data_IF_317042557384
#
_entry.id   IF_317042557384
#
_cell.length_a   1.000
_cell.length_b   1.000
_cell.length_c   1.000
_cell.angle_alpha   90.00
_cell.angle_beta   90.00
_cell.angle_gamma   90.00
#
_symmetry.space_group_name_H-M   'P 1'
#
loop_
_entity.id
_entity.type
_entity.pdbx_description
1 polymer ?
#
# COMPACT_ATOMS: atom_id res chain seq x y z
N UNK A 1 -25.18 25.23 -0.69
CA UNK A 1 -24.43 25.56 -1.91
C UNK A 1 -22.82 25.40 -1.66
N UNK A 2 -22.18 24.38 -1.41
CA UNK A 2 -20.53 24.47 -1.16
C UNK A 2 -19.70 24.28 -1.78
N UNK A 3 -19.53 25.81 -2.27
CA UNK A 3 -18.23 26.11 -3.61
C UNK A 3 -16.72 26.06 -3.35
N UNK A 4 -16.74 24.60 -3.27
CA UNK A 4 -14.95 24.01 -3.03
C UNK A 4 -14.25 24.50 -4.08
N UNK A 5 -13.73 26.08 -3.75
CA UNK A 5 -12.99 26.55 -4.71
C UNK A 5 -11.81 25.97 -5.34
N UNK A 6 -11.31 24.94 -6.30
CA UNK A 6 -10.32 24.64 -6.34
C UNK A 6 -9.48 25.91 -6.83
N UNK A 7 -7.80 25.40 -6.37
CA UNK A 7 -7.25 26.38 -6.42
C UNK A 7 -6.22 26.00 -7.38
N UNK A 8 -5.96 27.08 -8.42
CA UNK A 8 -4.99 26.40 -10.07
C UNK A 8 -4.14 25.72 -9.69
N UNK A 9 -3.42 25.24 -8.63
CA UNK A 9 -2.27 24.10 -8.29
C UNK A 9 -3.17 22.74 -8.29
N UNK A 10 -4.46 22.54 -8.33
CA UNK A 10 -4.89 21.00 -7.99
C UNK A 10 -5.12 21.04 -6.78
N UNK A 11 -4.41 21.28 -5.51
CA UNK A 11 -4.81 20.80 -4.13
C UNK A 11 -6.20 21.84 -3.49
N UNK A 12 -6.45 21.22 -2.20
CA UNK A 12 -7.56 22.09 -1.51
C UNK A 12 -7.25 23.16 -0.47
N UNK A 13 -7.77 23.66 -0.07
CA UNK A 13 -7.39 24.97 1.20
C UNK A 13 -6.53 24.51 2.01
N UNK A 14 -6.01 23.17 2.24
CA UNK A 14 -5.46 22.66 3.49
C UNK A 14 -4.00 22.39 2.79
N UNK A 15 -3.83 22.39 1.25
CA UNK A 15 -2.82 22.14 0.72
C UNK A 15 -2.71 20.42 -0.28
N UNK A 16 -4.27 19.23 -0.07
CA UNK A 16 -4.21 18.55 -0.14
C UNK A 16 -4.61 17.92 -1.07
N UNK A 17 -4.77 16.73 -2.21
CA UNK A 17 -5.44 16.40 -3.17
C UNK A 17 -6.92 16.04 -2.47
N UNK A 18 -8.25 15.86 -3.23
CA UNK A 18 -9.16 15.57 -2.93
C UNK A 18 -9.09 13.04 -2.71
N UNK A 19 -10.15 13.10 -1.79
CA UNK A 19 -10.12 11.52 -2.31
C UNK A 19 -10.28 11.04 -3.60
N UNK A 20 -10.94 11.97 -4.29
CA UNK A 20 -11.79 11.37 -5.30
C UNK A 20 -10.25 11.33 -6.58
N UNK A 21 -9.50 12.60 -6.68
CA UNK A 21 -8.34 12.70 -7.27
C UNK A 21 -7.45 11.60 -6.70
N UNK A 22 -6.49 11.22 -5.33
CA UNK A 22 -6.23 10.27 -5.27
C UNK A 22 -7.06 8.56 -5.93
N UNK A 23 -8.17 8.33 -5.44
CA UNK A 23 -8.52 7.23 -6.51
C UNK A 23 -8.45 7.27 -7.69
N UNK A 24 -8.63 7.89 -8.63
CA UNK A 24 -8.50 8.61 -9.20
C UNK A 24 -6.63 8.00 -10.10
N UNK A 25 -5.69 8.69 -9.14
CA UNK A 25 -4.17 8.49 -9.55
C UNK A 25 -4.23 6.54 -9.21
N UNK A 26 -4.55 6.14 -8.05
CA UNK A 26 -4.73 4.81 -7.59
C UNK A 26 -5.20 3.71 -8.92
N UNK A 27 -6.37 4.10 -10.06
CA UNK A 27 -6.56 3.92 -10.85
C UNK A 27 -5.68 3.70 -12.20
N UNK A 28 -5.01 4.63 -12.45
CA UNK A 28 -4.13 4.87 -13.27
C UNK A 28 -2.82 4.42 -12.90
N UNK A 29 -2.37 3.62 -12.01
CA UNK A 29 -1.26 3.17 -11.46
C UNK A 29 -0.50 3.68 -10.91
N UNK A 30 -0.88 5.19 -10.44
CA UNK A 30 0.31 5.71 -9.75
C UNK A 30 0.45 5.96 -8.64
N UNK A 31 1.54 5.63 -7.85
CA UNK A 31 1.61 6.07 -6.38
C UNK A 31 1.48 7.19 -6.10
N UNK A 32 0.75 7.29 -4.83
CA UNK A 32 0.15 8.63 -3.76
C UNK A 32 0.61 8.41 -2.54
N UNK A 33 0.88 9.90 -2.19
CA UNK A 33 1.44 10.00 -0.55
C UNK A 33 0.12 10.23 0.26
N UNK A 34 -0.12 9.61 1.26
CA UNK A 34 -1.27 9.79 2.63
C UNK A 34 -0.39 9.73 3.43
N UNK A 35 -0.67 11.18 4.60
CA UNK A 35 -0.09 10.90 6.00
C UNK A 35 -1.68 11.14 6.74
N UNK A 36 -0.85 10.46 8.02
CA UNK A 36 -2.13 10.55 8.89
C UNK A 36 -1.98 11.69 9.85
N UNK A 37 -3.24 11.57 11.20
CA UNK A 37 -3.21 12.71 11.62
C UNK A 37 -1.64 12.78 12.81
N UNK A 38 -1.23 14.23 12.94
CA UNK A 38 -0.53 14.32 13.70
C UNK A 38 -0.32 13.35 15.33
N UNK A 39 -2.24 13.63 15.41
CA UNK A 39 -2.15 12.92 17.01
C UNK A 39 -2.22 11.33 17.14
N UNK A 40 -1.43 10.55 15.56
CA UNK A 40 -1.38 9.14 15.71
C UNK A 40 -0.24 9.26 15.21
N UNK A 41 0.38 8.20 14.46
CA UNK A 41 1.96 8.37 14.07
C UNK A 41 2.13 9.35 13.52
N UNK A 42 2.01 10.26 12.82
CA UNK A 42 2.27 11.26 12.07
C UNK A 42 3.55 10.98 11.18
N UNK A 43 3.28 10.41 9.99
CA UNK A 43 3.99 9.81 9.53
C UNK A 43 3.38 9.39 7.97
N UNK A 44 3.90 9.47 6.91
CA UNK A 44 3.77 9.07 5.41
C UNK A 44 3.62 8.20 4.77
N UNK A 45 2.68 7.47 4.43
CA UNK A 45 2.99 6.49 3.24
C UNK A 45 2.69 6.29 1.92
N UNK A 46 3.63 5.85 1.11
CA UNK A 46 3.51 5.88 -0.41
C UNK A 46 2.62 4.44 -0.41
N UNK A 47 1.40 4.70 -1.46
CA UNK A 47 0.46 3.69 -1.53
C UNK A 47 0.62 3.87 -3.17
N UNK A 48 0.17 2.49 -3.27
CA UNK A 48 -0.30 2.22 -5.16
C UNK A 48 -1.09 0.91 -5.11
N UNK A 49 -2.00 0.52 -5.66
CA UNK A 49 -3.09 -0.21 -6.23
C UNK A 49 -2.03 -1.58 -6.29
N UNK A 50 -2.22 -2.83 -5.86
CA UNK A 50 -1.17 -3.93 -5.74
C UNK A 50 -1.19 -4.40 -6.91
N UNK A 51 -2.33 -4.45 -7.65
CA UNK A 51 -2.15 -4.82 -9.20
C UNK A 51 -0.90 -3.87 -9.94
N UNK A 52 -0.70 -3.28 -9.60
CA UNK A 52 0.21 -1.86 -9.86
C UNK A 52 1.30 -1.82 -9.68
N UNK A 53 1.74 -2.90 -8.60
CA UNK A 53 2.86 -2.81 -8.16
C UNK A 53 3.83 -3.25 -8.50
N UNK A 54 4.64 -2.51 -9.69
CA UNK A 54 5.50 -2.68 -10.69
C UNK A 54 6.85 -2.83 -10.22
N UNK A 55 7.76 -2.81 -10.47
CA UNK A 55 9.19 -2.74 -9.88
C UNK A 55 10.01 -1.76 -9.87
N UNK A 56 9.29 -1.05 -10.75
CA UNK A 56 10.15 0.89 -10.83
C UNK A 56 8.85 1.14 -9.01
N UNK A 57 7.69 1.23 -9.29
CA UNK A 57 6.69 2.07 -8.02
C UNK A 57 7.32 0.70 -6.52
N UNK A 58 7.61 -0.51 -6.68
CA UNK A 58 8.11 -1.04 -5.52
C UNK A 58 9.73 -0.31 -5.41
N UNK A 59 10.67 -0.05 -5.77
CA UNK A 59 12.14 0.47 -6.06
C UNK A 59 11.89 2.10 -5.57
N UNK A 60 10.50 2.63 -6.10
CA UNK A 60 10.60 4.01 -5.57
C UNK A 60 10.45 4.36 -3.67
N UNK A 61 9.47 2.86 -2.99
CA UNK A 61 8.91 3.11 -2.12
C UNK A 61 9.88 2.55 -1.08
N UNK A 62 11.20 1.82 -1.75
CA UNK A 62 12.12 1.02 -0.94
C UNK A 62 13.53 2.35 -0.71
N UNK A 63 13.72 3.05 -1.77
CA UNK A 63 14.47 4.28 -2.08
C UNK A 63 14.02 5.21 -1.09
N UNK A 64 12.80 6.04 -1.68
CA UNK A 64 12.44 7.07 -0.50
C UNK A 64 11.60 6.73 0.73
N UNK A 65 10.71 5.87 0.47
CA UNK A 65 10.61 5.50 1.72
C UNK A 65 10.80 5.24 2.90
N UNK A 66 11.91 4.15 2.39
CA UNK A 66 12.88 3.69 3.24
C UNK A 66 12.17 2.78 4.42
N UNK A 67 11.19 2.61 5.09
CA UNK A 67 10.20 1.68 5.75
C UNK A 67 9.96 0.51 5.13
N UNK A 68 9.00 -0.24 6.34
CA UNK A 68 8.25 -1.36 5.39
C UNK A 68 7.60 -1.66 4.53
N UNK A 69 7.76 -2.38 3.48
CA UNK A 69 6.76 -2.47 2.48
C UNK A 69 5.84 -3.62 3.18
N UNK A 70 4.73 -2.83 3.09
CA UNK A 70 3.04 -4.01 3.37
C UNK A 70 2.27 -4.13 2.47
N UNK A 71 1.37 -5.13 2.24
CA UNK A 71 0.54 -5.28 1.63
C UNK A 71 -0.67 -5.17 2.42
N UNK A 72 -1.49 -4.28 2.55
CA UNK A 72 -2.93 -4.24 3.08
C UNK A 72 -4.15 -5.11 1.96
N UNK A 73 -4.68 -6.73 3.00
CA UNK A 73 -5.45 -7.39 2.17
C UNK A 73 -6.11 -7.25 2.99
N UNK A 74 -7.45 -7.45 2.55
CA UNK A 74 -8.79 -7.50 2.88
C UNK A 74 -9.08 -9.57 3.35
N UNK A 75 -10.11 -9.67 4.41
CA UNK A 75 -9.86 -10.64 4.64
C UNK A 75 -10.39 -12.16 3.73
N UNK A 76 -11.23 -11.82 2.77
CA UNK A 76 -11.15 -12.43 1.44
C UNK A 76 -9.76 -12.78 0.67
N UNK A 77 -9.12 -11.76 0.98
CA UNK A 77 -7.40 -12.25 0.44
C UNK A 77 -6.69 -13.16 1.20
N UNK A 78 -6.66 -12.78 2.68
CA UNK A 78 -5.83 -13.75 3.25
C UNK A 78 -6.26 -15.03 3.48
N UNK A 79 -7.94 -15.30 3.76
CA UNK A 79 -9.01 -16.51 3.46
C UNK A 79 -8.23 -17.07 1.72
N UNK A 80 -7.86 -16.82 0.56
CA UNK A 80 -7.78 -17.31 -0.22
C UNK A 80 -6.62 -17.89 -0.53
N UNK A 81 -5.60 -17.16 0.25
CA UNK A 81 -4.17 -17.21 0.07
C UNK A 81 -3.56 -18.24 1.03
N UNK A 82 -4.54 -18.52 2.22
CA UNK A 82 -4.51 -19.33 3.46
C UNK A 82 -3.16 -18.60 4.25
N UNK A 83 -3.55 -17.59 4.74
CA UNK A 83 -1.97 -16.62 5.60
C UNK A 83 -2.95 -16.75 7.12
N UNK A 84 -1.91 -17.56 7.89
CA UNK A 84 -1.94 -17.13 8.83
C UNK A 84 -1.71 -16.02 9.93
N UNK A 85 -2.27 -15.59 11.10
CA UNK A 85 -1.58 -14.69 12.04
C UNK A 85 -0.03 -14.61 12.13
N UNK A 86 1.12 -13.32 12.26
CA UNK A 86 2.24 -13.93 12.21
C UNK A 86 1.91 -14.66 14.42
N UNK A 87 1.15 -13.93 14.88
CA UNK A 87 1.37 -14.07 16.37
C UNK A 87 0.20 -14.99 16.55
N UNK A 88 -0.01 -15.77 17.75
CA UNK A 88 -1.51 -16.07 18.39
C UNK A 88 -1.63 -15.12 19.39
N UNK A 89 -1.18 -13.71 20.04
CA UNK A 89 -1.12 -12.84 20.88
C UNK A 89 -0.63 -11.91 20.32
N UNK A 90 -1.27 -10.53 19.43
CA UNK A 90 -1.11 -9.82 19.11
C UNK A 90 -0.46 -8.48 20.61
N UNK A 91 0.71 -8.04 21.03
CA UNK A 91 1.03 -7.22 22.01
C UNK A 91 1.31 -5.63 21.21
N UNK A 92 1.58 -5.33 19.73
CA UNK A 92 1.52 -4.13 19.27
C UNK A 92 0.79 -3.30 19.97
N UNK A 93 0.93 -2.08 19.68
CA UNK A 93 0.19 -0.90 20.51
C UNK A 93 -0.95 -0.60 19.49
N UNK A 94 -0.84 -0.45 18.30
CA UNK A 94 -1.66 0.00 17.50
C UNK A 94 -2.57 -1.15 17.54
N UNK A 95 -2.38 -2.31 17.68
CA UNK A 95 -2.86 -3.94 17.11
C UNK A 95 -3.12 -4.64 16.31
N UNK A 96 -1.24 -3.89 15.33
CA UNK A 96 -1.69 -4.39 13.91
C UNK A 96 -1.49 -5.63 13.33
N UNK A 97 -2.41 -6.06 12.88
CA UNK A 97 -2.54 -7.58 12.54
C UNK A 97 -1.84 -8.19 11.04
N UNK A 98 -0.35 -7.84 11.47
CA UNK A 98 0.59 -9.00 10.23
C UNK A 98 0.22 -10.47 10.52
N UNK A 99 0.47 -10.81 9.06
CA UNK A 99 0.13 -12.21 8.53
C UNK A 99 1.38 -12.45 8.82
N UNK A 100 1.86 -13.93 8.54
CA UNK A 100 3.43 -14.36 8.26
C UNK A 100 3.55 -14.15 6.78
N UNK A 101 4.86 -13.85 6.82
CA UNK A 101 5.64 -13.25 5.18
C UNK A 101 5.15 -14.18 4.13
N UNK A 102 5.36 -13.81 2.93
CA UNK A 102 5.11 -14.55 1.72
C UNK A 102 6.11 -14.49 0.90
N UNK A 103 6.36 -15.18 -0.63
CA UNK A 103 6.93 -14.79 -1.79
C UNK A 103 6.49 -15.94 -2.55
N UNK A 104 6.25 -15.19 -3.48
CA UNK A 104 6.03 -15.85 -4.88
C UNK A 104 6.61 -16.79 -5.06
N UNK A 105 6.28 -18.68 -5.90
CA UNK A 105 7.12 -19.64 -6.00
C UNK A 105 7.84 -19.06 -6.86
N UNK A 106 7.64 -18.00 -7.87
CA UNK A 106 8.38 -18.27 -8.84
C UNK A 106 9.47 -16.82 -9.21
N UNK A 107 9.89 -16.53 -7.51
CA UNK A 107 11.22 -16.14 -7.05
C UNK A 107 11.85 -16.78 -6.47
N UNK A 108 12.99 -15.76 -6.33
CA UNK A 108 14.23 -16.52 -5.85
C UNK A 108 14.60 -16.43 -4.40
N UNK A 109 14.68 -14.99 -3.71
CA UNK A 109 15.30 -14.61 -2.40
C UNK A 109 13.84 -14.06 -2.01
N UNK A 110 12.44 -13.61 -2.94
CA UNK A 110 11.60 -12.59 -2.76
C UNK A 110 11.91 -11.04 -2.84
N UNK A 111 13.76 -10.71 -2.11
CA UNK A 111 13.53 -9.66 -1.64
C UNK A 111 13.68 -8.45 -2.95
N UNK A 112 14.23 -8.24 -3.88
CA UNK A 112 14.49 -7.53 -4.95
C UNK A 112 13.18 -7.09 -5.18
N UNK A 113 13.42 -5.30 -5.65
CA UNK A 113 11.92 -4.77 -5.97
C UNK A 113 10.90 -5.51 -6.91
N UNK A 114 11.97 -6.37 -7.89
CA UNK A 114 11.57 -6.76 -9.02
C UNK A 114 10.71 -8.31 -8.62
N UNK A 115 11.33 -9.23 -7.62
CA UNK A 115 10.83 -10.23 -6.56
C UNK A 115 9.58 -10.02 -5.98
N UNK A 116 9.22 -8.64 -5.44
CA UNK A 116 8.26 -8.02 -4.19
C UNK A 116 7.28 -7.93 -5.74
N UNK A 117 7.21 -7.05 -6.51
CA UNK A 117 6.28 -6.88 -7.64
C UNK A 117 6.03 -8.33 -8.12
N UNK A 118 6.34 -9.39 -8.22
CA UNK A 118 5.69 -10.45 -9.10
C UNK A 118 5.13 -10.88 -7.69
N UNK A 119 5.16 -10.86 -6.32
CA UNK A 119 4.86 -11.57 -4.88
C UNK A 119 3.30 -10.57 -5.16
N UNK A 120 3.59 -9.13 -5.15
CA UNK A 120 2.42 -8.39 -4.92
C UNK A 120 1.02 -8.56 -5.64
N UNK A 121 1.77 -8.51 -7.04
CA UNK A 121 0.83 -8.70 -8.10
C UNK A 121 0.30 -9.84 -8.25
N UNK A 122 0.85 -11.16 -7.92
CA UNK A 122 0.29 -12.52 -7.74
C UNK A 122 -0.68 -12.54 -7.08
N UNK A 123 -0.70 -12.09 -5.50
CA UNK A 123 -1.41 -12.02 -4.33
C UNK A 123 -3.09 -11.60 -5.23
N UNK A 124 -3.41 -10.57 -6.01
CA UNK A 124 -4.17 -10.57 -6.74
C UNK A 124 -4.77 -10.37 -7.48
N UNK A 125 -4.01 -11.78 -8.22
CA UNK A 125 -4.38 -12.72 -9.74
C UNK A 125 -5.45 -13.70 -9.63
N UNK A 126 -6.20 -13.67 -10.27
CA UNK A 126 -7.48 -14.49 -9.90
C UNK A 126 -7.70 -15.81 -9.80
N UNK A 127 -6.04 -16.54 -10.37
CA UNK A 127 -5.33 -18.06 -9.99
C UNK A 127 -4.51 -17.83 -9.03
N UNK A 128 -4.28 -16.72 -7.60
CA UNK A 128 -3.78 -16.70 -6.58
C UNK A 128 -3.86 -18.09 -5.58
#
# INVERSE_FOLDING_TARGET
MDQRKNTENGFNENGFNTVEEALEDLRQGKLILVTDDPDRENEGDFICAAEFATTENINFMAVHGKGLICMPMSEAYVEKLQLPQMVTKNTDNHETAFTVSIDCVDTTTGISAAERSITAMRCVAEDA
#
